data_IF_796593546157
#
_entry.id   IF_796593546157
#
_cell.length_a   1.000
_cell.length_b   1.000
_cell.length_c   1.000
_cell.angle_alpha   90.00
_cell.angle_beta   90.00
_cell.angle_gamma   90.00
#
_symmetry.space_group_name_H-M   'P 1'
#
loop_
_entity.id
_entity.type
_entity.pdbx_description
1 polymer ?
#
# COMPACT_ATOMS: atom_id res chain seq x y z
N UNK A 1 5.42 -17.26 16.58
CA UNK A 1 6.21 -16.61 15.41
C UNK A 1 6.15 -16.29 14.05
N UNK A 2 6.15 -17.87 13.62
CA UNK A 2 5.97 -18.74 12.46
C UNK A 2 4.60 -17.82 11.69
N UNK A 3 3.42 -17.85 12.05
CA UNK A 3 2.36 -17.36 11.59
C UNK A 3 2.36 -15.73 11.28
N UNK A 4 3.16 -15.49 12.30
CA UNK A 4 3.43 -13.56 12.24
C UNK A 4 3.93 -13.44 10.98
N UNK A 5 5.48 -14.35 10.67
CA UNK A 5 6.17 -13.94 9.82
C UNK A 5 5.38 -14.35 8.04
N UNK A 6 4.30 -15.01 8.39
CA UNK A 6 3.40 -15.11 6.90
C UNK A 6 2.46 -14.10 6.66
N UNK A 7 2.00 -13.29 7.78
CA UNK A 7 1.31 -12.03 8.03
C UNK A 7 2.23 -11.41 7.49
N UNK A 8 3.38 -10.99 8.00
CA UNK A 8 4.46 -9.92 7.39
C UNK A 8 4.89 -9.82 5.83
N UNK A 9 5.05 -11.28 5.62
CA UNK A 9 5.30 -11.51 4.37
C UNK A 9 3.96 -11.03 3.16
N UNK A 10 3.23 -10.81 3.74
CA UNK A 10 1.76 -10.39 2.89
C UNK A 10 1.79 -9.23 2.33
N UNK A 11 2.95 -8.30 3.08
CA UNK A 11 2.90 -6.88 2.72
C UNK A 11 3.28 -6.59 1.21
N UNK A 12 4.10 -7.37 0.49
CA UNK A 12 4.13 -7.59 -0.66
C UNK A 12 3.71 -6.88 -1.90
N UNK A 13 2.27 -7.49 -1.63
CA UNK A 13 0.87 -6.92 -2.20
C UNK A 13 1.29 -5.06 -2.62
N UNK A 14 1.59 -4.98 -1.57
CA UNK A 14 1.40 -3.45 -1.64
C UNK A 14 2.61 -2.29 -2.87
N UNK A 15 3.32 -3.28 -2.77
CA UNK A 15 4.73 -2.79 -4.05
C UNK A 15 3.82 -2.64 -5.12
N UNK A 16 3.29 -4.19 -5.53
CA UNK A 16 2.09 -3.84 -6.51
C UNK A 16 1.03 -3.28 -6.92
N UNK A 17 0.43 -2.63 -5.76
CA UNK A 17 -0.49 -2.19 -5.82
C UNK A 17 -0.03 -0.74 -6.35
N UNK A 18 0.86 -0.32 -5.61
CA UNK A 18 1.63 0.66 -5.75
C UNK A 18 2.66 1.34 -7.22
N UNK A 19 2.53 0.20 -8.02
CA UNK A 19 3.09 -0.07 -9.15
C UNK A 19 1.81 0.60 -9.87
N UNK A 20 0.67 -0.77 -9.67
CA UNK A 20 -0.49 -0.32 -10.15
C UNK A 20 -1.26 0.83 -10.55
N UNK A 21 -1.53 1.51 -9.28
CA UNK A 21 -1.98 2.57 -8.95
C UNK A 21 -1.32 3.89 -9.70
N UNK A 22 0.33 4.14 -9.19
CA UNK A 22 0.95 4.74 -9.93
C UNK A 22 0.61 5.38 -11.19
N UNK A 23 0.56 3.86 -12.46
CA UNK A 23 -0.17 3.76 -13.48
C UNK A 23 -1.50 4.79 -13.77
N UNK A 24 -2.28 3.65 -13.05
CA UNK A 24 -3.74 4.25 -13.82
C UNK A 24 -4.05 5.84 -12.85
N UNK A 25 -2.91 6.19 -12.02
CA UNK A 25 -3.29 7.31 -11.34
C UNK A 25 -2.88 8.02 -12.87
N UNK A 26 -1.66 8.28 -13.48
CA UNK A 26 -1.09 8.98 -14.59
C UNK A 26 -2.28 9.13 -15.38
N UNK A 27 -2.96 7.99 -15.73
CA UNK A 27 -4.25 7.78 -16.71
C UNK A 27 -5.45 8.82 -16.53
N UNK A 28 -5.54 8.31 -15.49
CA UNK A 28 -6.98 8.82 -14.74
C UNK A 28 -6.30 10.47 -14.69
N UNK A 29 -5.16 11.13 -14.36
CA UNK A 29 -4.85 12.78 -14.13
C UNK A 29 -4.79 12.98 -15.88
N UNK A 30 -4.12 12.41 -16.71
CA UNK A 30 -4.45 13.07 -18.20
C UNK A 30 -5.80 12.67 -18.54
N UNK A 31 -6.94 12.41 -18.02
CA UNK A 31 -8.13 12.25 -18.75
C UNK A 31 -8.82 13.20 -18.00
N UNK A 32 -8.76 13.58 -16.49
CA UNK A 32 -8.98 15.00 -15.84
C UNK A 32 -9.05 16.39 -16.33
N UNK A 33 -7.75 16.14 -17.23
CA UNK A 33 -6.80 17.75 -17.75
C UNK A 33 -5.76 18.05 -16.68
N UNK A 34 -5.38 17.32 -15.47
CA UNK A 34 -4.20 17.42 -14.74
C UNK A 34 -2.92 17.31 -15.24
N UNK A 35 -2.60 16.29 -15.76
CA UNK A 35 -1.62 16.31 -16.65
C UNK A 35 -1.87 16.61 -18.09
N UNK A 36 -2.00 17.76 -18.46
CA UNK A 36 -2.69 17.84 -20.20
C UNK A 36 -1.32 18.53 -21.49
N UNK A 37 -0.28 18.08 -20.78
CA UNK A 37 0.93 18.79 -21.42
C UNK A 37 1.54 17.17 -21.92
N UNK A 38 1.48 16.04 -21.26
CA UNK A 38 1.83 15.16 -22.09
C UNK A 38 1.41 14.23 -23.06
N UNK A 39 1.25 13.59 -24.12
CA UNK A 39 0.78 12.70 -25.09
C UNK A 39 0.27 11.37 -24.49
N UNK A 40 -0.94 11.04 -25.35
CA UNK A 40 -1.08 9.52 -24.79
C UNK A 40 -0.13 8.34 -24.97
N UNK A 41 0.52 8.77 -25.62
CA UNK A 41 1.69 7.43 -26.29
C UNK A 41 2.98 7.56 -24.61
N UNK A 42 3.07 8.57 -24.56
CA UNK A 42 3.88 8.66 -23.46
C UNK A 42 3.10 8.44 -21.90
N UNK A 43 1.80 8.92 -22.01
CA UNK A 43 1.20 8.03 -20.48
C UNK A 43 0.92 6.70 -20.56
N UNK A 44 0.23 5.90 -21.81
CA UNK A 44 0.61 4.86 -21.88
C UNK A 44 2.04 3.68 -22.14
N UNK A 45 2.51 4.17 -22.77
CA UNK A 45 3.52 3.36 -22.95
C UNK A 45 5.13 3.80 -22.00
N UNK A 46 5.24 4.87 -22.21
CA UNK A 46 6.39 5.58 -21.53
C UNK A 46 6.15 5.49 -19.57
N UNK A 47 5.72 5.30 -19.47
CA UNK A 47 4.63 5.13 -17.94
C UNK A 47 5.20 3.61 -17.45
N UNK A 48 5.01 3.14 -17.95
CA UNK A 48 5.54 1.38 -18.10
C UNK A 48 6.78 1.32 -17.43
N UNK A 49 7.67 1.53 -18.01
CA UNK A 49 9.02 1.89 -17.19
C UNK A 49 9.22 2.76 -16.62
N UNK A 50 8.87 4.21 -16.74
CA UNK A 50 9.25 5.01 -16.14
C UNK A 50 8.80 5.03 -14.65
N UNK A 51 7.44 4.83 -14.57
CA UNK A 51 7.35 4.39 -12.93
C UNK A 51 7.86 3.42 -12.21
N UNK A 52 8.35 1.90 -12.27
CA UNK A 52 9.51 1.21 -11.80
C UNK A 52 10.58 1.42 -11.68
N UNK A 53 11.13 2.54 -12.86
CA UNK A 53 12.31 3.32 -12.54
C UNK A 53 12.40 4.47 -11.29
N UNK A 54 11.22 5.23 -11.88
CA UNK A 54 10.90 6.66 -10.30
C UNK A 54 10.98 5.94 -8.81
N UNK A 55 10.14 4.85 -9.00
CA UNK A 55 10.35 3.99 -7.32
C UNK A 55 11.73 3.71 -6.82
N UNK A 56 12.74 3.11 -7.92
CA UNK A 56 13.58 2.41 -7.80
C UNK A 56 14.94 3.74 -7.25
N UNK A 57 14.88 4.85 -8.14
CA UNK A 57 15.41 5.68 -7.71
C UNK A 57 15.48 6.57 -6.63
N UNK A 58 14.01 7.32 -6.81
CA UNK A 58 13.63 8.71 -5.86
C UNK A 58 12.47 7.76 -5.01
N UNK A 59 11.94 6.40 -4.93
CA UNK A 59 10.90 5.72 -4.23
C UNK A 59 11.40 5.49 -2.87
N UNK A 60 12.65 5.08 -3.16
CA UNK A 60 13.40 3.64 -2.33
C UNK A 60 13.31 4.04 -0.90
N UNK A 61 12.98 5.37 -0.74
CA UNK A 61 13.55 5.84 1.31
C UNK A 61 12.41 5.80 1.56
N UNK A 62 10.92 6.21 0.76
CA UNK A 62 9.50 5.96 0.68
C UNK A 62 9.25 4.87 1.17
N UNK A 63 9.40 3.97 0.06
CA UNK A 63 8.92 2.57 0.48
C UNK A 63 9.62 1.79 1.69
N UNK A 64 10.87 1.99 1.85
CA UNK A 64 11.74 1.47 3.53
C UNK A 64 11.19 2.10 4.53
N UNK A 65 10.61 3.51 4.14
CA UNK A 65 9.53 3.92 5.92
C UNK A 65 8.30 3.80 5.67
N UNK A 66 7.51 3.15 4.63
CA UNK A 66 6.43 2.65 4.64
C UNK A 66 6.38 0.95 4.39
N UNK A 67 7.38 0.44 4.05
CA UNK A 67 7.65 -1.42 5.28
C UNK A 67 7.75 -1.53 5.54
N UNK A 68 8.45 -0.99 7.01
CA UNK A 68 9.26 -0.36 8.42
C UNK A 68 7.50 -0.43 8.90
N UNK A 69 6.91 0.70 9.10
CA UNK A 69 5.72 1.17 9.40
C UNK A 69 4.53 0.19 9.69
N UNK A 70 4.36 -0.61 8.23
CA UNK A 70 3.34 -1.64 8.10
C UNK A 70 3.86 -2.66 8.66
N UNK A 71 5.26 -3.06 8.70
CA UNK A 71 5.76 -4.52 9.72
C UNK A 71 5.63 -4.24 11.19
N UNK A 72 5.91 -2.85 11.72
CA UNK A 72 5.55 -2.50 12.99
C UNK A 72 4.65 -2.93 13.49
N UNK A 73 3.41 -1.75 12.87
CA UNK A 73 1.78 -1.91 12.79
C UNK A 73 1.62 -3.89 13.13
N UNK A 74 1.50 -4.38 11.82
CA UNK A 74 1.34 -5.78 11.85
C UNK A 74 1.78 -6.63 13.33
N UNK A 75 3.19 -6.38 13.12
CA UNK A 75 3.93 -7.45 14.43
C UNK A 75 3.23 -6.68 15.45
N UNK A 76 2.93 -5.72 15.93
CA UNK A 76 2.27 -5.00 17.34
C UNK A 76 1.13 -5.39 17.30
N UNK A 77 -0.06 -5.12 16.25
CA UNK A 77 -1.69 -5.20 16.43
C UNK A 77 -1.38 -7.15 16.46
N UNK A 78 -0.90 -7.72 15.49
CA UNK A 78 -1.57 -9.32 15.65
C UNK A 78 -0.68 -10.07 16.57
N UNK A 79 -0.04 -9.14 17.53
CA UNK A 79 0.99 -10.11 18.32
C UNK A 79 0.24 -9.78 19.46
N UNK A 80 0.38 -8.57 19.82
CA UNK A 80 -0.21 -8.23 21.70
C UNK A 80 -1.82 -8.16 21.29
N UNK A 81 -2.78 -7.89 19.72
CA UNK A 81 -4.22 -8.05 19.78
C UNK A 81 -5.05 -9.41 19.58
N UNK A 82 -6.24 -9.33 20.02
CA UNK A 82 -6.71 -10.32 19.71
C UNK A 82 -8.36 -9.71 18.44
N UNK A 83 -7.84 -8.07 17.94
CA UNK A 83 -8.58 -7.72 17.20
C UNK A 83 -9.05 -8.51 16.32
N UNK A 84 -10.08 -8.05 15.32
CA UNK A 84 -10.70 -8.93 13.99
C UNK A 84 -9.58 -8.09 13.02
N UNK A 85 -9.34 -9.16 12.56
CA UNK A 85 -8.37 -8.47 11.19
C UNK A 85 -9.13 -7.50 10.42
N UNK A 86 -10.30 -7.12 9.84
CA UNK A 86 -11.17 -6.34 8.92
C UNK A 86 -10.33 -4.92 9.90
N UNK A 87 -10.94 -5.07 11.02
CA UNK A 87 -10.30 -3.99 11.70
C UNK A 87 -9.28 -3.37 12.23
N UNK A 88 -8.04 -4.32 12.46
CA UNK A 88 -6.65 -3.84 12.18
C UNK A 88 -6.07 -3.56 10.91
N UNK A 89 -6.60 -3.82 9.48
CA UNK A 89 -6.18 -3.37 8.36
C UNK A 89 -6.62 -2.01 8.16
N UNK A 90 -7.75 -1.57 8.24
CA UNK A 90 -9.02 -0.35 8.61
C UNK A 90 -7.75 0.46 9.12
N UNK A 91 -7.66 0.11 10.57
CA UNK A 91 -6.40 0.69 11.55
C UNK A 91 -5.30 1.33 10.55
N UNK A 92 -4.58 0.63 10.30
CA UNK A 92 -3.42 0.51 9.55
C UNK A 92 -3.50 1.20 8.30
N UNK A 93 -4.27 1.53 7.53
CA UNK A 93 -4.86 2.04 6.27
C UNK A 93 -4.66 3.46 6.92
N UNK A 94 -5.51 4.05 7.99
CA UNK A 94 -5.93 5.02 8.12
C UNK A 94 -4.40 5.91 8.70
N UNK A 95 -3.77 5.21 9.98
CA UNK A 95 -2.68 5.56 10.33
C UNK A 95 -1.74 5.95 9.02
N UNK A 96 -1.23 5.33 7.95
CA UNK A 96 -0.20 4.95 7.24
C UNK A 96 -0.50 6.35 6.02
N UNK A 97 -1.81 6.31 5.85
CA UNK A 97 -2.92 7.20 4.66
C UNK A 97 -2.47 8.60 5.21
N UNK A 98 -2.16 8.75 6.51
CA UNK A 98 -2.58 10.77 7.19
C UNK A 98 -1.24 11.50 6.37
N UNK A 99 0.04 11.15 6.31
CA UNK A 99 0.79 11.11 5.73
C UNK A 99 0.80 11.22 4.15
N UNK A 100 0.52 10.35 3.23
CA UNK A 100 -0.27 10.59 2.34
C UNK A 100 -1.02 11.83 2.05
N UNK A 101 -1.82 11.94 2.15
CA UNK A 101 -2.55 12.77 2.34
C UNK A 101 -2.31 14.30 2.88
N UNK A 102 -1.73 14.65 3.44
CA UNK A 102 -0.91 15.64 3.82
C UNK A 102 -0.24 15.76 2.71
N UNK A 103 0.55 14.96 2.36
CA UNK A 103 1.82 15.59 0.98
C UNK A 103 0.60 15.71 -0.13
N UNK A 104 -0.57 15.13 -0.71
CA UNK A 104 -1.14 15.68 -1.64
C UNK A 104 -1.52 16.36 -1.52
N UNK A 105 -2.18 17.49 -0.08
CA UNK A 105 -2.80 18.29 -0.23
C UNK A 105 -1.61 19.68 -0.28
N UNK A 106 -0.60 19.24 0.99
CA UNK A 106 0.21 20.38 0.81
C UNK A 106 1.58 20.69 -0.33
N UNK A 107 1.90 19.52 -1.12
CA UNK A 107 2.80 19.72 -1.97
C UNK A 107 1.89 19.57 -3.71
N UNK A 108 1.13 19.18 -3.52
CA UNK A 108 0.00 19.11 -4.93
C UNK A 108 0.64 17.93 -5.73
N UNK A 109 1.00 17.09 -4.35
CA UNK A 109 1.68 15.45 -5.26
C UNK A 109 0.40 14.82 -5.36
N UNK A 110 -0.39 15.15 -6.56
CA UNK A 110 -2.05 14.07 -6.79
C UNK A 110 -1.67 12.69 -7.01
N UNK A 111 -0.71 12.16 -6.80
CA UNK A 111 -0.27 10.42 -6.88
C UNK A 111 -0.43 10.44 -5.90
N UNK A 112 -0.24 10.38 -4.49
CA UNK A 112 -0.26 10.25 -3.34
C UNK A 112 -2.31 10.07 -3.18
N UNK A 113 -2.66 10.31 -3.39
CA UNK A 113 -4.16 9.96 -3.58
C UNK A 113 -4.46 8.66 -4.11
N UNK A 114 -4.52 8.21 -5.31
CA UNK A 114 -4.38 6.63 -5.89
C UNK A 114 -3.03 5.56 -5.14
N UNK A 115 -2.11 6.38 -4.52
CA UNK A 115 -1.41 5.50 -3.45
C UNK A 115 -2.35 4.98 -2.57
N UNK A 116 -2.69 5.86 -1.84
CA UNK A 116 -3.48 6.03 -0.49
C UNK A 116 -4.86 4.61 -0.25
N UNK A 117 -5.40 4.82 -2.10
CA UNK A 117 -6.83 3.90 -2.11
C UNK A 117 -5.99 2.61 -2.49
N UNK A 118 -5.24 2.26 -3.31
CA UNK A 118 -3.69 1.29 -3.74
C UNK A 118 -4.31 0.72 -2.24
N UNK A 119 -3.13 1.16 -1.15
CA UNK A 119 -3.36 0.98 -0.28
C UNK A 119 -4.36 0.53 0.80
N UNK A 120 -5.59 1.29 0.57
CA UNK A 120 -6.71 0.15 1.11
C UNK A 120 -7.30 -0.91 0.29
N UNK A 121 -7.26 -1.11 -1.43
CA UNK A 121 -7.95 -2.37 -2.19
C UNK A 121 -6.24 -3.35 -1.34
N UNK A 122 -5.21 -3.08 -1.66
CA UNK A 122 -4.56 -4.27 -1.26
C UNK A 122 -4.41 -4.96 -0.02
N UNK A 123 -4.78 -4.23 1.22
CA UNK A 123 -4.92 -4.08 2.82
C UNK A 123 -5.75 -5.27 2.92
N UNK A 124 -7.40 -5.05 1.81
CA UNK A 124 -8.29 -5.56 1.99
C UNK A 124 -8.50 -6.68 1.38
N UNK A 125 -6.94 -7.05 0.09
CA UNK A 125 -7.29 -8.28 -0.05
C UNK A 125 -5.84 -9.01 0.58
N UNK A 126 -4.97 -8.59 1.24
CA UNK A 126 -4.16 -8.91 2.76
C UNK A 126 -5.34 -10.05 3.73
N UNK A 127 -6.64 -9.59 3.78
CA UNK A 127 -7.47 -9.67 5.23
C UNK A 127 -7.53 -11.08 4.92
N UNK A 128 -7.60 -12.15 3.25
CA UNK A 128 -8.05 -13.35 3.22
C UNK A 128 -6.48 -14.40 3.51
N UNK A 129 -5.85 -13.57 3.40
CA UNK A 129 -4.73 -14.35 3.69
C UNK A 129 -4.20 -14.40 4.84
N UNK A 130 -4.62 -13.61 5.81
CA UNK A 130 -3.95 -13.15 7.27
C UNK A 130 -5.26 -13.80 7.92
N UNK A 131 -6.32 -14.28 7.86
CA UNK A 131 -7.62 -14.94 7.85
C UNK A 131 -6.98 -16.18 8.09
N UNK A 132 -6.47 -16.75 6.89
CA UNK A 132 -6.52 -18.25 6.69
C UNK A 132 -5.01 -18.78 7.56
N UNK A 133 -4.07 -17.32 8.14
CA UNK A 133 -2.77 -17.99 9.07
C UNK A 133 -3.02 -17.74 10.47
N UNK A 134 -4.10 -16.90 10.95
CA UNK A 134 -4.78 -17.08 11.96
C UNK A 134 -5.67 -18.41 12.58
N UNK A 135 -6.20 -18.96 11.44
CA UNK A 135 -7.23 -20.34 11.68
C UNK A 135 -5.98 -21.33 12.13
N UNK A 136 -4.63 -21.19 11.65
CA UNK A 136 -3.80 -22.32 11.73
C UNK A 136 -2.99 -22.47 13.17
N UNK A 137 -3.72 -20.95 14.10
CA UNK A 137 -3.09 -21.02 15.46
C UNK A 137 -3.64 -22.71 16.63
N UNK A 138 -2.62 -23.29 16.82
CA UNK A 138 -3.20 -24.50 18.26
C UNK A 138 -3.93 -23.44 18.53
N UNK A 139 -5.06 -24.22 19.13
CA UNK A 139 -6.05 -23.21 20.07
C UNK A 139 -5.19 -23.65 21.52
N UNK A 140 -4.23 -22.78 21.88
CA UNK A 140 -4.00 -22.77 23.60
C UNK A 140 -4.98 -22.54 23.79
N UNK A 141 -5.21 -24.42 24.70
CA UNK A 141 -5.82 -24.42 25.51
C UNK A 141 -5.59 -23.42 26.88
N UNK A 142 -6.25 -22.71 27.17
CA UNK A 142 -6.49 -22.06 28.08
C UNK A 142 -7.21 -23.34 29.28
#
# INVERSE_FOLDING_TARGET
MRHILKILNTNWIHLFGFLIAAYLGGIFFKLIGVESEQNWSEVFFDNILLIPFSILIYGIPILIGFYLIIIILDFLIFYFTGINTTKVVLIEWILIVTPFLYWAFKYEFWIWLPLSLSLLITQVLRVKWINRFREIKPKVAL
#
